data_IF_263154227113
#
_entry.id   IF_263154227113
#
_cell.length_a   1.000
_cell.length_b   1.000
_cell.length_c   1.000
_cell.angle_alpha   90.00
_cell.angle_beta   90.00
_cell.angle_gamma   90.00
#
_symmetry.space_group_name_H-M   'P 1'
#
loop_
_entity.id
_entity.type
_entity.pdbx_description
1 polymer ?
#
# COMPACT_ATOMS: atom_id res chain seq x y z
N UNK A 1 -14.40 2.82 5.78
CA UNK A 1 -13.59 1.90 7.00
C UNK A 1 -12.55 3.10 7.44
N UNK A 2 -13.21 3.89 9.03
CA UNK A 2 -12.48 4.60 9.80
C UNK A 2 -10.46 3.87 9.60
N UNK A 3 -9.90 4.61 9.04
CA UNK A 3 -8.85 3.75 8.95
C UNK A 3 -8.15 3.67 10.93
N UNK A 4 -7.70 2.57 10.89
CA UNK A 4 -6.90 1.69 12.19
C UNK A 4 -5.73 2.29 12.86
N UNK A 5 -5.24 2.98 11.92
CA UNK A 5 -3.44 3.48 12.38
C UNK A 5 -3.68 4.44 12.78
N UNK A 6 -4.24 5.64 12.00
CA UNK A 6 -5.02 7.16 12.59
C UNK A 6 -5.90 7.25 13.47
N UNK A 7 -7.21 7.02 12.74
CA UNK A 7 -8.53 7.24 13.47
C UNK A 7 -8.61 8.38 12.53
N UNK A 8 -7.80 9.36 11.64
CA UNK A 8 -8.23 10.45 11.29
C UNK A 8 -9.07 10.54 9.95
N UNK A 9 -9.36 9.54 9.32
CA UNK A 9 -10.25 9.71 7.57
C UNK A 9 -10.76 8.40 7.76
N UNK A 10 -11.69 8.84 7.09
CA UNK A 10 -12.39 7.10 6.45
C UNK A 10 -11.22 6.83 5.14
N UNK A 11 -10.92 5.61 4.63
CA UNK A 11 -10.08 5.06 3.97
C UNK A 11 -11.21 4.86 2.40
N UNK A 12 -10.07 5.31 1.26
CA UNK A 12 -10.73 5.51 -0.03
C UNK A 12 -9.88 4.16 -0.90
N UNK A 13 -11.38 3.55 -1.36
CA UNK A 13 -10.52 2.39 -2.33
C UNK A 13 -10.06 3.55 -3.45
N UNK A 14 -8.54 2.70 -3.89
CA UNK A 14 -8.43 3.34 -4.96
C UNK A 14 -6.81 2.46 -5.55
N UNK A 15 -6.50 2.64 -6.83
CA UNK A 15 -5.21 2.23 -7.11
C UNK A 15 -4.40 2.98 -7.58
N UNK A 16 -3.03 2.92 -6.38
CA UNK A 16 -1.78 3.62 -6.30
C UNK A 16 -0.65 2.95 -6.41
N UNK A 17 0.72 3.93 -7.56
CA UNK A 17 1.98 3.38 -7.18
C UNK A 17 2.41 3.52 -5.83
N UNK A 18 3.11 2.53 -5.42
CA UNK A 18 4.02 2.59 -4.27
C UNK A 18 5.07 2.48 -3.87
N UNK A 19 5.81 3.79 -3.54
CA UNK A 19 7.43 3.95 -3.49
C UNK A 19 7.94 2.46 -2.63
N UNK A 20 8.68 1.45 -2.95
CA UNK A 20 9.58 0.52 -1.67
C UNK A 20 10.91 1.31 -1.67
N UNK A 21 11.44 0.83 -0.53
CA UNK A 21 12.52 0.91 -0.42
C UNK A 21 13.08 -0.52 0.59
N UNK A 22 14.41 -0.67 -0.10
CA UNK A 22 14.79 -1.81 0.55
C UNK A 22 16.55 -1.46 0.63
N UNK A 23 17.12 -1.54 1.77
CA UNK A 23 18.53 -1.49 1.75
C UNK A 23 18.77 -0.20 1.24
N UNK A 24 18.35 0.63 1.14
CA UNK A 24 18.83 1.91 0.60
C UNK A 24 18.35 1.92 -0.73
N UNK A 25 18.35 1.10 -1.85
CA UNK A 25 17.68 0.85 -2.71
C UNK A 25 15.88 1.06 -2.86
N UNK A 26 15.50 2.14 -4.06
CA UNK A 26 14.05 1.97 -4.34
C UNK A 26 14.11 1.91 -5.58
N UNK A 27 12.47 1.31 -5.31
CA UNK A 27 12.03 0.85 -6.65
C UNK A 27 10.47 0.99 -6.54
N UNK A 28 9.18 1.44 -7.25
CA UNK A 28 8.20 0.98 -7.28
C UNK A 28 7.37 0.12 -7.46
N UNK A 29 6.70 -0.37 -6.54
CA UNK A 29 5.58 -1.07 -6.92
C UNK A 29 4.23 -0.63 -7.40
N UNK A 30 4.35 -1.02 -8.60
CA UNK A 30 3.48 -0.02 -9.92
C UNK A 30 1.56 -1.05 -9.29
N UNK A 31 0.83 0.08 -9.62
CA UNK A 31 -0.79 -0.49 -9.40
C UNK A 31 -1.36 -1.34 -8.33
N UNK A 32 -1.35 -1.04 -7.34
CA UNK A 32 -1.16 -1.57 -6.38
C UNK A 32 -2.72 -0.61 -5.59
N UNK A 33 -3.96 -1.68 -5.47
CA UNK A 33 -5.13 -1.98 -5.38
C UNK A 33 -5.66 -1.94 -3.96
N UNK A 34 -6.02 -0.78 -3.42
CA UNK A 34 -6.47 -1.42 -1.70
C UNK A 34 -6.75 0.16 -1.26
N UNK A 35 -7.42 0.22 0.06
CA UNK A 35 -7.74 1.17 0.89
C UNK A 35 -6.77 1.87 1.16
N UNK A 36 -6.66 3.23 1.01
CA UNK A 36 -5.79 3.80 1.18
C UNK A 36 -6.39 5.21 2.42
N UNK A 37 -5.66 5.46 3.51
CA UNK A 37 -5.91 6.56 3.88
C UNK A 37 -5.27 7.97 3.74
N UNK A 38 -5.82 9.32 3.17
CA UNK A 38 -5.53 10.40 2.60
C UNK A 38 -4.69 11.12 3.91
N UNK A 39 -4.73 10.30 4.96
CA UNK A 39 -4.32 11.50 6.26
C UNK A 39 -2.57 10.95 6.31
N UNK A 40 -2.55 9.55 6.40
CA UNK A 40 -1.58 9.05 7.13
C UNK A 40 -0.66 8.02 6.18
N UNK A 41 -1.44 8.34 4.90
CA UNK A 41 -0.60 7.24 3.87
C UNK A 41 -0.69 5.63 3.98
N UNK A 42 -1.57 5.50 5.17
CA UNK A 42 -2.03 3.70 5.54
C UNK A 42 -2.57 3.16 4.28
N UNK A 43 -2.22 1.91 3.83
CA UNK A 43 -2.62 0.88 3.41
C UNK A 43 -3.49 -0.38 3.74
N UNK A 44 -4.49 -0.57 3.60
CA UNK A 44 -5.23 -1.86 3.91
C UNK A 44 -5.41 -2.92 2.34
N UNK A 45 -5.04 -3.87 2.48
CA UNK A 45 -4.87 -4.29 0.99
C UNK A 45 -5.61 -5.83 1.04
N UNK A 46 -6.65 -6.76 0.58
CA UNK A 46 -6.77 -8.11 0.28
C UNK A 46 -5.72 -9.10 0.31
N UNK A 47 -5.90 -9.87 0.45
CA UNK A 47 -5.06 -11.13 0.61
C UNK A 47 -4.37 -11.36 -0.77
N UNK A 48 -5.28 -10.92 -1.68
CA UNK A 48 -4.78 -11.40 -3.32
C UNK A 48 -3.52 -10.19 -3.75
N UNK A 49 -3.81 -9.55 -2.93
CA UNK A 49 -2.81 -7.98 -3.85
C UNK A 49 -2.09 -7.84 -2.66
N UNK A 50 -2.02 -8.57 -1.18
CA UNK A 50 -1.09 -8.18 -0.32
C UNK A 50 -0.03 -9.48 -0.81
N UNK A 51 -0.42 -11.13 -1.96
CA UNK A 51 0.33 -11.79 -2.43
C UNK A 51 1.08 -11.10 -3.21
N UNK A 52 0.64 -10.67 -4.39
CA UNK A 52 0.94 -9.99 -5.08
C UNK A 52 2.24 -9.00 -4.96
N UNK A 53 2.07 -7.70 -3.85
CA UNK A 53 3.00 -6.71 -3.68
C UNK A 53 4.24 -7.35 -2.82
N UNK A 54 3.84 -8.93 -2.28
CA UNK A 54 5.53 -9.32 -1.50
C UNK A 54 5.73 -10.14 -2.61
N UNK A 55 5.44 -10.43 -3.90
CA UNK A 55 5.67 -11.13 -4.70
C UNK A 55 7.19 -9.79 -5.82
N UNK A 56 6.50 -8.65 -5.87
CA UNK A 56 7.14 -7.64 -6.37
C UNK A 56 8.15 -7.32 -5.31
N UNK A 57 7.80 -7.00 -3.83
CA UNK A 57 9.16 -7.41 -2.95
C UNK A 57 10.19 -8.09 -2.80
N UNK A 58 9.88 -9.48 -3.08
CA UNK A 58 10.99 -10.57 -3.29
C UNK A 58 11.65 -10.50 -4.50
N UNK A 59 11.33 -10.17 -5.74
CA UNK A 59 11.94 -9.37 -6.49
C UNK A 59 12.95 -8.57 -7.22
N UNK A 60 12.11 -7.66 -6.21
CA UNK A 60 13.64 -6.17 -6.07
C UNK A 60 14.62 -6.68 -5.14
#
# INVERSE_FOLDING_TARGET
MKCPVCGAAELIHDTRDLPYTHKGESTVIAAVTGDFCPACAESILDATESDRVMREMRHF
#
